data_IF_291666512455
#
_entry.id   IF_291666512455
#
_cell.length_a   1.000
_cell.length_b   1.000
_cell.length_c   1.000
_cell.angle_alpha   90.00
_cell.angle_beta   90.00
_cell.angle_gamma   90.00
#
_symmetry.space_group_name_H-M   'P 1'
#
loop_
_entity.id
_entity.type
_entity.pdbx_description
1 polymer ?
#
# COMPACT_ATOMS: atom_id res chain seq x y z
N UNK A 1 -12.10 -26.86 27.35
CA UNK A 1 -11.33 -26.85 26.29
C UNK A 1 -11.46 -26.96 25.17
N UNK A 2 -12.43 -26.93 24.17
CA UNK A 2 -12.34 -27.58 22.20
C UNK A 2 -11.14 -27.32 22.18
N UNK A 3 -10.76 -28.31 21.60
CA UNK A 3 -9.55 -28.69 20.78
C UNK A 3 -9.62 -28.66 19.07
N UNK A 4 -8.90 -28.43 18.49
CA UNK A 4 -9.17 -27.55 16.79
C UNK A 4 -9.87 -28.27 16.62
N UNK A 5 -9.82 -30.05 16.47
CA UNK A 5 -10.22 -31.26 15.74
C UNK A 5 -12.23 -30.90 16.23
N UNK A 6 -12.56 -29.95 17.14
CA UNK A 6 -14.07 -29.85 17.61
C UNK A 6 -14.46 -28.88 17.47
N UNK A 7 -13.38 -27.39 16.65
CA UNK A 7 -14.12 -27.15 16.38
C UNK A 7 -14.72 -26.88 14.85
N UNK A 8 -16.58 -26.14 14.69
CA UNK A 8 -17.14 -26.55 13.35
C UNK A 8 -16.32 -25.37 12.84
N UNK A 9 -16.32 -25.34 11.27
CA UNK A 9 -15.96 -24.50 10.36
C UNK A 9 -16.35 -23.13 10.22
N UNK A 10 -17.59 -22.79 11.17
CA UNK A 10 -17.64 -21.77 11.76
C UNK A 10 -17.33 -20.75 12.31
N UNK A 11 -16.79 -21.91 13.76
CA UNK A 11 -16.45 -21.10 14.83
C UNK A 11 -14.74 -21.26 14.70
N UNK A 12 -14.38 -21.45 13.51
CA UNK A 12 -12.90 -21.78 13.02
C UNK A 12 -12.69 -20.84 12.69
N UNK A 13 -13.91 -20.33 11.65
CA UNK A 13 -13.39 -19.10 10.56
C UNK A 13 -13.93 -18.17 11.47
N UNK A 14 -14.60 -17.69 12.87
CA UNK A 14 -14.87 -16.73 13.27
C UNK A 14 -13.38 -16.86 14.28
N UNK A 15 -12.92 -17.75 15.11
CA UNK A 15 -11.56 -17.76 15.43
C UNK A 15 -10.22 -17.36 14.69
N UNK A 16 -10.43 -17.52 13.12
CA UNK A 16 -9.66 -16.85 12.22
C UNK A 16 -9.91 -15.15 12.24
N UNK A 17 -10.93 -15.09 11.76
CA UNK A 17 -11.76 -13.57 12.18
C UNK A 17 -11.44 -12.99 13.27
N UNK A 18 -10.93 -13.33 14.33
CA UNK A 18 -10.99 -12.63 15.40
C UNK A 18 -9.16 -12.69 15.62
N UNK A 19 -8.50 -13.84 15.48
CA UNK A 19 -7.01 -13.68 15.65
C UNK A 19 -6.48 -12.34 14.30
N UNK A 20 -6.72 -12.39 13.50
CA UNK A 20 -6.67 -11.35 11.94
C UNK A 20 -7.41 -9.82 12.38
N UNK A 21 -8.43 -9.76 13.30
CA UNK A 21 -8.96 -8.52 13.19
C UNK A 21 -8.02 -8.30 14.67
N UNK A 22 -7.44 -9.28 15.78
CA UNK A 22 -6.19 -8.76 16.99
C UNK A 22 -5.10 -8.27 16.54
N UNK A 23 -4.95 -8.64 15.47
CA UNK A 23 -3.29 -8.65 14.72
C UNK A 23 -3.62 -7.34 14.03
N UNK A 24 -4.48 -7.60 13.67
CA UNK A 24 -4.69 -5.87 12.20
C UNK A 24 -5.18 -4.82 13.73
N UNK A 25 -5.79 -4.76 14.51
CA UNK A 25 -5.45 -3.56 15.53
C UNK A 25 -4.21 -2.78 15.86
N UNK A 26 -3.15 -3.49 15.97
CA UNK A 26 -1.90 -2.99 15.98
C UNK A 26 -1.04 -2.32 14.76
N UNK A 27 -1.74 -2.83 13.55
CA UNK A 27 -0.99 -2.95 11.93
C UNK A 27 -1.74 -2.14 11.14
N UNK A 28 -3.10 -1.67 11.10
CA UNK A 28 -3.61 -0.82 10.60
C UNK A 28 -5.30 -0.29 10.77
N UNK A 29 -5.74 0.92 10.81
CA UNK A 29 -6.60 1.61 10.85
C UNK A 29 -7.84 1.17 10.15
N UNK A 30 -9.02 1.81 10.81
CA UNK A 30 -10.39 1.74 9.54
C UNK A 30 -10.73 3.25 9.29
N UNK A 31 -10.66 3.77 8.09
CA UNK A 31 -11.10 5.07 7.46
C UNK A 31 -12.72 5.30 7.57
N UNK A 32 -13.26 6.40 7.27
CA UNK A 32 -14.67 6.78 7.44
C UNK A 32 -15.57 5.90 6.55
N UNK A 33 -14.80 5.30 5.36
CA UNK A 33 -15.76 4.93 4.29
C UNK A 33 -15.36 3.44 4.25
N UNK A 34 -14.68 3.13 5.67
CA UNK A 34 -14.58 1.50 5.76
C UNK A 34 -13.13 0.77 5.29
N UNK A 35 -12.17 1.59 4.55
CA UNK A 35 -11.15 1.29 4.08
C UNK A 35 -10.12 0.54 5.19
N UNK A 36 -9.27 -0.21 5.01
CA UNK A 36 -7.98 -0.36 6.17
C UNK A 36 -6.84 0.06 5.66
N UNK A 37 -6.52 1.20 6.24
CA UNK A 37 -5.12 1.68 6.60
C UNK A 37 -3.77 1.36 7.20
N UNK A 38 -3.02 1.12 6.39
CA UNK A 38 -1.83 0.72 6.47
C UNK A 38 -0.92 2.05 6.52
N UNK A 39 0.32 1.81 7.74
CA UNK A 39 1.11 2.64 8.24
C UNK A 39 2.21 2.30 6.91
N UNK A 40 2.77 1.12 6.18
CA UNK A 40 3.78 1.07 4.80
C UNK A 40 3.02 -0.06 4.53
N UNK A 41 3.86 -0.61 3.27
CA UNK A 41 3.52 -1.20 2.07
C UNK A 41 3.59 -2.43 2.41
N UNK A 42 4.61 -2.66 3.20
CA UNK A 42 5.22 -3.85 3.36
C UNK A 42 3.86 -4.81 4.25
N UNK A 43 3.30 -4.05 5.74
CA UNK A 43 2.50 -4.55 5.83
C UNK A 43 1.01 -4.66 5.04
N UNK A 44 0.60 -3.82 3.93
CA UNK A 44 -0.30 -3.82 2.96
C UNK A 44 0.04 -4.94 2.40
N UNK A 45 1.19 -5.03 1.87
CA UNK A 45 1.20 -6.25 0.80
C UNK A 45 0.99 -7.77 1.51
N UNK A 46 1.62 -7.89 2.71
CA UNK A 46 1.32 -9.26 3.42
C UNK A 46 -0.51 -9.23 3.10
N UNK A 47 -1.08 -8.13 3.73
CA UNK A 47 -2.42 -8.43 3.91
C UNK A 47 -3.36 -8.66 2.44
N UNK A 48 -2.69 -8.14 1.32
CA UNK A 48 -3.06 -8.18 0.06
C UNK A 48 -3.03 -9.82 -0.46
N UNK A 49 -1.88 -10.22 -0.02
CA UNK A 49 -1.10 -12.10 -0.58
C UNK A 49 -2.56 -12.28 0.52
N UNK A 50 -2.64 -12.97 1.90
CA UNK A 50 -3.56 -13.24 2.34
C UNK A 50 -5.14 -13.51 2.22
N UNK A 51 -5.49 -12.18 2.00
CA UNK A 51 -6.71 -12.11 1.35
C UNK A 51 -7.55 -12.64 0.05
N UNK A 52 -6.35 -12.74 -0.30
CA UNK A 52 -6.28 -13.85 -1.51
C UNK A 52 -7.12 -12.70 -3.02
N UNK A 53 -7.58 -11.68 -2.83
CA UNK A 53 -8.27 -11.21 -3.66
C UNK A 53 -7.87 -10.14 -4.48
N UNK A 54 -8.06 -9.53 -5.85
CA UNK A 54 -7.69 -9.16 -6.76
C UNK A 54 -7.25 -7.80 -5.87
N UNK A 55 -6.04 -6.95 -6.03
CA UNK A 55 -5.93 -5.72 -5.74
C UNK A 55 -7.03 -4.65 -5.73
N UNK A 56 -8.07 -4.49 -6.55
CA UNK A 56 -8.82 -3.53 -7.27
C UNK A 56 -9.73 -3.94 -6.15
N UNK A 57 -10.41 -5.04 -5.91
CA UNK A 57 -11.28 -5.56 -4.88
C UNK A 57 -11.13 -5.85 -2.90
N UNK A 58 -10.11 -4.94 -3.35
CA UNK A 58 -9.38 -5.05 -1.39
C UNK A 58 -9.91 -3.69 -1.14
N UNK A 59 -10.66 -3.36 -0.16
CA UNK A 59 -10.77 -1.99 0.90
C UNK A 59 -9.69 -2.01 1.45
N UNK A 60 -8.76 -1.47 1.27
CA UNK A 60 -7.49 -1.17 1.54
C UNK A 60 -6.48 -0.54 1.19
N UNK A 61 -5.62 0.64 1.75
CA UNK A 61 -4.39 1.30 1.26
C UNK A 61 -3.68 1.48 2.26
N UNK A 62 -2.38 2.14 1.68
CA UNK A 62 -1.48 2.49 2.43
C UNK A 62 -0.94 4.07 2.43
N UNK A 63 -0.19 4.70 3.47
CA UNK A 63 0.04 6.04 3.22
C UNK A 63 1.95 5.87 2.71
N UNK A 64 1.97 6.29 1.46
CA UNK A 64 3.32 6.50 1.63
C UNK A 64 4.26 7.49 1.84
N UNK A 65 5.41 7.61 2.16
CA UNK A 65 6.09 8.67 2.87
C UNK A 65 6.32 9.92 2.36
N UNK A 66 5.85 10.25 1.39
CA UNK A 66 4.89 11.69 1.12
C UNK A 66 3.35 12.14 1.29
N UNK A 67 2.75 11.01 2.18
CA UNK A 67 1.63 11.25 2.67
C UNK A 67 0.64 10.51 1.50
N UNK A 68 0.64 10.32 0.49
CA UNK A 68 -0.59 10.07 -0.76
C UNK A 68 -1.17 8.78 0.04
N UNK A 69 -2.46 8.56 -0.49
CA UNK A 69 -3.19 7.26 -0.45
C UNK A 69 -2.89 6.63 -1.85
N UNK A 70 -1.51 5.60 -1.63
CA UNK A 70 -1.58 4.33 -2.40
C UNK A 70 -2.18 3.07 -2.00
N UNK A 71 -2.60 2.42 -3.53
CA UNK A 71 -3.21 0.87 -3.08
C UNK A 71 -2.52 0.29 -4.50
N UNK A 72 -2.52 -1.11 -4.91
CA UNK A 72 -1.91 -1.91 -5.71
C UNK A 72 -3.28 -1.69 -6.93
N UNK A 73 -2.53 -1.56 -7.92
CA UNK A 73 -3.49 -1.46 -9.38
C UNK A 73 -3.32 -3.64 -9.68
N UNK A 74 -4.67 -3.57 -10.38
CA UNK A 74 -4.87 -5.01 -11.25
C UNK A 74 -4.44 -5.37 -12.40
N UNK A 75 -3.68 -4.17 -12.76
CA UNK A 75 -2.57 -3.85 -14.13
C UNK A 75 -1.29 -4.63 -13.93
N UNK A 76 -0.85 -5.96 -15.03
CA UNK A 76 0.02 -6.57 -15.12
C UNK A 76 1.24 -5.41 -16.10
N UNK A 77 2.06 -5.15 -15.29
CA UNK A 77 3.16 -4.45 -15.78
C UNK A 77 3.68 -5.18 -16.92
N UNK A 78 3.49 -4.58 -18.35
CA UNK A 78 3.67 -5.15 -19.69
C UNK A 78 5.36 -4.80 -19.97
N UNK A 79 6.52 -5.73 -20.24
CA UNK A 79 7.79 -5.06 -20.55
C UNK A 79 7.81 -3.85 -20.95
N UNK A 80 6.80 -3.55 -22.11
CA UNK A 80 6.95 -1.75 -22.26
C UNK A 80 6.65 -1.21 -21.67
N UNK A 81 5.54 -0.85 -21.16
CA UNK A 81 5.07 -0.13 -19.73
C UNK A 81 6.34 0.12 -18.19
N UNK A 82 7.10 -0.87 -18.39
CA UNK A 82 8.18 -0.93 -17.18
C UNK A 82 9.26 -0.05 -17.79
N UNK A 83 9.49 -0.08 -19.27
CA UNK A 83 10.74 0.55 -19.88
C UNK A 83 10.49 2.09 -19.90
N UNK A 84 8.55 2.42 -20.59
CA UNK A 84 8.47 3.74 -20.47
C UNK A 84 8.30 4.32 -18.70
N UNK A 85 8.33 3.41 -17.29
CA UNK A 85 7.98 4.12 -16.47
C UNK A 85 9.37 4.35 -16.02
N UNK A 86 10.69 3.18 -16.43
CA UNK A 86 12.10 3.56 -15.57
C UNK A 86 12.32 4.74 -16.32
N UNK A 87 12.15 4.88 -17.78
CA UNK A 87 12.29 6.10 -18.56
C UNK A 87 11.66 7.00 -17.87
N UNK A 88 10.52 7.44 -17.37
CA UNK A 88 9.96 8.51 -17.01
C UNK A 88 10.47 8.81 -15.59
N UNK A 89 11.17 7.86 -14.93
CA UNK A 89 11.75 7.92 -13.58
C UNK A 89 13.58 8.44 -13.99
N UNK A 90 13.98 8.94 -14.94
CA UNK A 90 14.77 9.13 -14.92
C UNK A 90 15.04 10.40 -15.81
N UNK A 91 14.15 10.80 -16.51
CA UNK A 91 13.74 12.12 -17.16
C UNK A 91 13.59 13.17 -16.11
N UNK A 92 12.87 12.61 -14.53
CA UNK A 92 12.46 13.21 -13.66
C UNK A 92 13.53 14.12 -12.85
N UNK A 93 14.84 13.49 -13.16
CA UNK A 93 15.91 13.73 -12.49
C UNK A 93 16.39 15.02 -13.32
N UNK A 94 15.71 16.45 -12.54
CA UNK A 94 16.28 17.58 -13.08
C UNK A 94 17.46 17.55 -12.23
N UNK A 95 19.11 18.17 -12.56
CA UNK A 95 19.83 18.29 -11.55
C UNK A 95 19.56 19.18 -10.52
N UNK A 96 19.95 18.98 -9.68
CA UNK A 96 20.00 19.83 -8.55
C UNK A 96 20.55 21.65 -9.14
N UNK A 97 21.56 21.67 -9.57
CA UNK A 97 22.41 23.00 -10.20
C UNK A 97 21.25 23.62 -10.96
N UNK A 98 20.51 22.61 -12.03
CA UNK A 98 20.11 23.59 -13.03
C UNK A 98 17.96 23.89 -12.09
N UNK A 99 17.74 22.87 -11.69
CA UNK A 99 17.03 24.04 -10.32
C UNK A 99 17.16 25.23 -9.78
N UNK A 100 18.57 24.92 -8.74
CA UNK A 100 19.02 26.46 -8.55
C UNK A 100 19.41 27.61 -9.06
N UNK A 101 19.95 27.18 -9.89
CA UNK A 101 20.17 28.11 -11.59
C UNK A 101 18.77 28.92 -12.16
N UNK A 102 17.86 27.96 -12.10
CA UNK A 102 16.33 28.71 -12.59
C UNK A 102 15.70 29.47 -11.50
N UNK A 103 15.86 28.86 -10.17
CA UNK A 103 15.59 29.80 -8.78
C UNK A 103 15.92 31.07 -8.87
N UNK A 104 17.42 31.06 -8.78
CA UNK A 104 17.89 32.28 -8.52
C UNK A 104 17.52 33.20 -9.84
N UNK A 105 17.48 32.73 -11.11
CA UNK A 105 17.18 33.74 -12.14
C UNK A 105 15.57 34.08 -11.68
N UNK A 106 14.94 33.75 -10.98
CA UNK A 106 13.02 34.17 -10.41
C UNK A 106 13.82 34.64 -9.23
N UNK A 107 14.96 35.17 -8.69
CA UNK A 107 15.25 35.90 -7.57
C UNK A 107 15.01 35.32 -6.38
N UNK A 108 15.04 33.85 -6.47
CA UNK A 108 14.57 33.23 -5.12
C UNK A 108 16.12 33.18 -4.46
N UNK A 109 16.48 33.50 -2.98
CA UNK A 109 17.87 33.09 -2.62
C UNK A 109 17.92 32.01 -2.48
N UNK A 110 18.95 30.66 -3.29
CA UNK A 110 19.03 29.32 -2.61
C UNK A 110 20.31 29.55 -2.65
#
# INVERSE_FOLDING_TARGET
MKTIAELTVEELAQLIRQIVHEELKGVCTIDEKGYLVFRDEASYARYVQVVGKKPSRVKAYWIDEHGLKTRYSDDEVTPQLKRELERARHELTIPAEAVIAKLRKLGVKV
#
